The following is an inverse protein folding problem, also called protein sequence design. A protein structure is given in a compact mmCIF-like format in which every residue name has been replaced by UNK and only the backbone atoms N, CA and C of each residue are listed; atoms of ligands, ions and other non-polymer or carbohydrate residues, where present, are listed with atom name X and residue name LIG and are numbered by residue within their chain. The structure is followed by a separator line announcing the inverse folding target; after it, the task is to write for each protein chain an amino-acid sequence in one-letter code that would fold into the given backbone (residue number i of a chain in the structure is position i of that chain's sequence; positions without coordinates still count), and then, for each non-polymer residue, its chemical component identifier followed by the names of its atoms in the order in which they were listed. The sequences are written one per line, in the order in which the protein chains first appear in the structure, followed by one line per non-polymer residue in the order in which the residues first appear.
data_IF_222524321477
#
_entry.id   IF_222524321477
#
_cell.length_a   1.000
_cell.length_b   1.000
_cell.length_c   1.000
_cell.angle_alpha   90.00
_cell.angle_beta   90.00
_cell.angle_gamma   90.00
#
_symmetry.space_group_name_H-M   'P 1'
#
loop_
_entity.id
_entity.type
_entity.pdbx_description
1 polymer ?
#
# COMPACT_ATOMS: atom_id res chain seq x y z
N UNK A 1 0.54 -29.85 28.23
CA UNK A 1 0.14 -29.56 26.54
C UNK A 1 -0.59 -28.46 26.20
N UNK A 2 -0.25 -27.02 26.46
CA UNK A 2 -0.79 -25.99 26.06
C UNK A 2 -0.75 -25.80 24.91
N UNK A 3 -1.80 -25.68 23.96
CA UNK A 3 -2.14 -25.22 22.19
C UNK A 3 -1.74 -24.13 22.35
N UNK A 4 -0.52 -23.72 21.38
CA UNK A 4 0.23 -22.31 20.67
C UNK A 4 -0.82 -22.42 20.15
N UNK A 5 -1.64 -21.21 20.64
CA UNK A 5 -2.84 -20.53 19.61
C UNK A 5 -1.89 -20.14 18.21
N UNK A 6 -2.79 -20.75 16.80
CA UNK A 6 -2.46 -20.48 15.52
C UNK A 6 -2.56 -19.04 15.65
N UNK A 7 -1.89 -18.12 15.26
CA UNK A 7 -1.75 -16.39 14.66
C UNK A 7 -2.91 -17.15 12.97
N UNK A 8 -3.89 -16.64 13.10
CA UNK A 8 -5.17 -16.32 12.04
C UNK A 8 -4.38 -15.43 11.73
N UNK A 9 -3.42 -15.30 10.61
CA UNK A 9 -3.36 -14.23 9.39
C UNK A 9 -4.71 -13.72 8.94
N UNK A 10 -4.73 -12.71 9.22
CA UNK A 10 -6.72 -12.19 8.36
C UNK A 10 -5.99 -10.75 7.54
N UNK A 11 -6.96 -11.01 6.66
CA UNK A 11 -7.32 -9.63 5.68
C UNK A 11 -8.40 -9.15 5.76
N UNK A 12 -8.40 -8.19 4.96
CA UNK A 12 -9.97 -7.89 4.46
C UNK A 12 -10.42 -7.35 3.69
N UNK A 13 -11.57 -7.39 3.10
CA UNK A 13 -11.94 -6.52 1.96
C UNK A 13 -12.99 -5.30 2.37
N UNK A 14 -12.84 -4.20 1.73
CA UNK A 14 -13.72 -3.31 2.03
C UNK A 14 -14.59 -2.99 0.80
N UNK A 15 -15.83 -3.00 0.61
CA UNK A 15 -16.88 -3.03 -0.14
C UNK A 15 -17.34 -0.80 0.07
N UNK A 16 -17.44 -0.62 -1.42
CA UNK A 16 -17.88 0.89 -1.52
C UNK A 16 -16.51 1.91 -0.35
N UNK A 17 -15.72 1.94 -0.71
CA UNK A 17 -14.65 2.35 0.62
C UNK A 17 -14.54 4.00 0.45
N UNK A 18 -15.38 4.89 -0.68
CA UNK A 18 -15.31 5.87 -1.25
C UNK A 18 -16.77 6.54 -1.15
N UNK A 19 -17.50 5.51 -0.03
CA UNK A 19 -19.33 5.83 0.29
C UNK A 19 -19.17 5.99 1.57
N UNK A 20 -20.11 6.60 2.23
CA UNK A 20 -20.77 6.55 3.81
C UNK A 20 -21.22 5.13 3.64
N UNK A 21 -21.85 4.70 3.45
CA UNK A 21 -22.30 2.99 3.33
C UNK A 21 -21.44 1.59 3.02
N UNK A 22 -20.01 2.35 3.08
CA UNK A 22 -19.24 1.29 2.95
C UNK A 22 -18.90 0.61 3.95
N UNK A 23 -18.32 -0.96 3.85
CA UNK A 23 -18.34 -1.47 4.86
C UNK A 23 -16.84 -2.73 5.00
N UNK A 24 -16.48 -3.30 6.18
CA UNK A 24 -15.79 -4.38 5.63
C UNK A 24 -15.94 -5.28 6.36
N UNK A 25 -15.20 -6.45 5.62
CA UNK A 25 -15.45 -7.87 5.95
C UNK A 25 -14.02 -8.76 6.59
N UNK A 26 -13.82 -9.12 6.83
CA UNK A 26 -11.99 -9.89 7.57
C UNK A 26 -12.85 -11.25 7.33
N UNK A 27 -11.59 -11.66 6.07
CA UNK A 27 -10.75 -12.66 5.90
C UNK A 27 -10.12 -13.55 6.46
N UNK A 28 -9.66 -14.93 6.79
CA UNK A 28 -8.79 -15.54 7.10
C UNK A 28 -8.36 -16.48 6.16
N UNK A 29 -6.94 -16.82 6.47
CA UNK A 29 -6.18 -17.85 5.87
C UNK A 29 -7.20 -19.45 5.68
N UNK A 30 -7.37 -20.00 4.26
CA UNK A 30 -7.78 -20.69 3.86
C UNK A 30 -9.53 -20.79 3.31
N UNK A 31 -10.12 -19.52 4.00
CA UNK A 31 -11.37 -19.02 3.45
C UNK A 31 -11.09 -19.05 1.87
N UNK A 32 -12.54 -19.11 1.28
CA UNK A 32 -13.06 -19.07 0.04
C UNK A 32 -14.60 -17.98 0.64
N UNK A 33 -14.08 -16.56 -0.14
CA UNK A 33 -14.95 -15.63 -0.45
C UNK A 33 -16.28 -15.81 -1.89
N UNK A 34 -17.05 -16.35 -1.68
CA UNK A 34 -18.03 -16.36 -2.79
C UNK A 34 -19.03 -14.48 -3.31
N UNK A 35 -18.54 -14.58 -4.15
CA UNK A 35 -19.22 -12.87 -4.55
C UNK A 35 -20.24 -13.25 -5.50
N UNK A 36 -21.79 -12.94 -4.97
CA UNK A 36 -22.69 -12.95 -6.04
C UNK A 36 -23.86 -12.14 -5.52
N UNK A 37 -25.06 -11.89 -6.21
CA UNK A 37 -26.02 -11.34 -6.07
C UNK A 37 -27.01 -12.01 -5.31
N UNK A 38 -27.45 -13.42 -5.18
CA UNK A 38 -27.78 -13.86 -4.42
C UNK A 38 -27.19 -14.79 -2.70
N UNK A 39 -27.94 -14.97 -1.96
CA UNK A 39 -27.89 -15.73 -1.04
C UNK A 39 -27.14 -17.33 -1.13
N UNK A 40 -25.91 -17.48 -0.79
CA UNK A 40 -25.52 -19.20 -1.42
C UNK A 40 -25.98 -20.20 -0.92
N UNK A 41 -25.74 -21.23 -1.15
CA UNK A 41 -26.48 -22.53 -0.47
C UNK A 41 -25.22 -23.36 -0.02
N UNK A 42 -24.97 -23.54 1.22
CA UNK A 42 -24.00 -24.36 1.61
C UNK A 42 -22.85 -23.56 2.60
N UNK A 43 -21.84 -23.97 3.03
CA UNK A 43 -20.77 -23.72 3.84
C UNK A 43 -19.91 -22.64 3.60
N UNK A 44 -20.17 -22.44 2.33
CA UNK A 44 -19.35 -21.32 1.67
C UNK A 44 -19.49 -19.91 2.23
N UNK A 45 -18.49 -18.98 2.67
CA UNK A 45 -18.52 -17.69 3.39
C UNK A 45 -19.33 -16.61 1.82
N UNK A 46 -20.02 -15.89 2.17
CA UNK A 46 -20.48 -15.49 0.61
C UNK A 46 -20.77 -13.74 1.28
N UNK A 47 -20.25 -12.71 0.04
CA UNK A 47 -20.67 -11.52 -0.40
C UNK A 47 -21.74 -11.32 -0.86
N UNK A 48 -22.98 -10.84 -0.63
CA UNK A 48 -24.02 -10.28 -1.31
C UNK A 48 -23.99 -9.25 -2.05
N UNK A 49 -24.02 -9.00 -2.83
CA UNK A 49 -24.49 -7.78 -4.03
C UNK A 49 -25.50 -7.67 -4.79
N UNK A 50 -26.75 -7.27 -4.00
CA UNK A 50 -28.04 -7.39 -4.71
C UNK A 50 -28.35 -6.48 -5.54
N UNK A 51 -27.69 -6.13 -6.65
CA UNK A 51 -28.03 -5.90 -7.78
C UNK A 51 -27.83 -6.25 -9.01
N UNK A 52 -28.86 -6.13 -9.75
CA UNK A 52 -29.32 -6.92 -11.04
C UNK A 52 -28.01 -7.28 -11.77
N UNK A 53 -27.10 -6.26 -12.29
CA UNK A 53 -25.68 -6.36 -13.17
C UNK A 53 -24.68 -7.82 -12.27
N UNK A 54 -25.05 -7.78 -11.24
CA UNK A 54 -24.26 -8.73 -10.36
C UNK A 54 -24.77 -10.16 -10.96
N UNK A 55 -23.82 -11.10 -11.19
CA UNK A 55 -24.47 -12.56 -11.68
C UNK A 55 -24.64 -13.10 -10.33
N UNK A 56 -25.55 -14.34 -10.64
CA UNK A 56 -26.05 -15.24 -9.35
C UNK A 56 -24.52 -15.68 -8.42
N UNK A 57 -23.76 -16.17 -9.25
CA UNK A 57 -22.36 -16.63 -8.81
C UNK A 57 -21.44 -15.69 -9.85
N UNK A 58 -21.16 -14.39 -9.29
CA UNK A 58 -20.42 -13.46 -10.10
C UNK A 58 -18.66 -13.82 -10.01
N UNK A 59 -18.19 -14.07 -8.97
CA UNK A 59 -16.69 -13.94 -8.67
C UNK A 59 -16.06 -14.93 -7.56
N UNK A 60 -15.00 -15.40 -7.30
CA UNK A 60 -14.99 -16.20 -6.12
C UNK A 60 -13.63 -15.15 -5.25
N UNK A 61 -13.11 -14.87 -4.65
CA UNK A 61 -11.45 -14.98 -3.74
C UNK A 61 -11.23 -15.86 -2.74
N UNK A 62 -10.14 -16.24 -3.51
CA UNK A 62 -9.22 -17.34 -2.14
C UNK A 62 -8.30 -16.96 -1.49
N UNK A 63 -8.33 -16.90 -0.35
CA UNK A 63 -7.33 -16.94 0.85
C UNK A 63 -6.67 -18.04 0.94
N UNK A 64 -6.03 -18.47 0.35
CA UNK A 64 -4.89 -19.84 0.62
C UNK A 64 -3.46 -18.64 1.37
N UNK A 65 -2.50 -19.68 2.14
CA UNK A 65 -1.68 -19.23 2.49
C UNK A 65 -0.42 -18.87 1.48
N UNK A 66 -1.03 -19.24 0.11
CA UNK A 66 -0.02 -18.88 -1.12
C UNK A 66 -0.48 -17.26 -1.59
N UNK A 67 -1.38 -16.92 -0.75
CA UNK A 67 -1.70 -15.42 -1.18
C UNK A 67 -3.16 -15.35 -1.61
N UNK A 68 -3.55 -13.84 -1.86
CA UNK A 68 -5.05 -13.92 -1.91
C UNK A 68 -5.43 -13.85 -3.57
N UNK A 69 -6.06 -14.56 -4.44
CA UNK A 69 -6.26 -14.96 -5.51
C UNK A 69 -7.91 -14.38 -6.00
N UNK A 70 -8.37 -14.05 -7.18
CA UNK A 70 -9.50 -13.64 -7.49
C UNK A 70 -9.53 -14.09 -8.99
N UNK A 71 -10.96 -14.65 -9.17
CA UNK A 71 -11.72 -15.55 -10.27
C UNK A 71 -13.08 -15.25 -10.52
N UNK A 72 -13.06 -14.95 -11.50
CA UNK A 72 -14.04 -14.18 -12.24
C UNK A 72 -14.91 -15.71 -12.60
N UNK A 73 -16.23 -15.93 -12.54
CA UNK A 73 -16.79 -16.95 -12.90
C UNK A 73 -17.63 -17.22 -14.41
N UNK A 74 -17.08 -16.61 -15.07
CA UNK A 74 -17.79 -16.50 -16.14
C UNK A 74 -19.19 -15.20 -15.78
N UNK A 75 -19.13 -14.10 -15.12
CA UNK A 75 -19.98 -13.06 -15.12
C UNK A 75 -20.56 -12.68 -16.22
N UNK A 76 -21.85 -11.99 -16.52
CA UNK A 76 -22.34 -11.61 -17.58
C UNK A 76 -22.08 -10.18 -18.07
N UNK A 77 -21.86 -8.99 -17.03
CA UNK A 77 -20.82 -7.93 -16.62
C UNK A 77 -19.53 -7.66 -16.90
N UNK A 78 -18.75 -9.05 -16.85
CA UNK A 78 -17.13 -8.97 -16.30
C UNK A 78 -16.85 -8.47 -14.55
N UNK A 79 -16.12 -9.16 -14.01
CA UNK A 79 -14.99 -8.21 -13.23
C UNK A 79 -14.10 -7.50 -13.71
N UNK A 80 -13.29 -6.52 -12.69
CA UNK A 80 -12.26 -5.94 -13.37
C UNK A 80 -11.28 -5.94 -12.24
N UNK A 81 -10.32 -5.64 -12.36
CA UNK A 81 -9.15 -5.73 -11.53
C UNK A 81 -8.32 -3.84 -11.71
N UNK A 82 -8.22 -3.20 -10.97
CA UNK A 82 -7.65 -2.23 -11.42
C UNK A 82 -7.79 -1.16 -12.57
N UNK A 83 -9.30 -1.62 -12.75
CA UNK A 83 -9.35 -1.13 -14.29
C UNK A 83 -9.25 -2.04 -15.59
N UNK A 84 -8.74 -2.78 -15.25
CA UNK A 84 -8.38 -3.83 -16.12
C UNK A 84 -10.04 -5.34 -15.83
N UNK A 85 -10.43 -5.67 -17.11
CA UNK A 85 -11.48 -6.51 -17.47
C UNK A 85 -10.53 -7.85 -17.01
N UNK A 86 -11.22 -9.23 -16.37
CA UNK A 86 -10.90 -10.10 -16.57
C UNK A 86 -10.83 -10.88 -17.54
N UNK A 87 -9.97 -11.79 -17.78
CA UNK A 87 -10.56 -12.98 -18.55
C UNK A 87 -11.14 -13.73 -17.45
N UNK A 88 -12.78 -14.42 -17.84
CA UNK A 88 -13.21 -15.44 -17.05
C UNK A 88 -12.40 -16.76 -17.10
N UNK A 89 -12.30 -17.18 -15.64
CA UNK A 89 -12.03 -18.39 -14.99
C UNK A 89 -10.23 -18.46 -15.13
N UNK A 90 -9.93 -17.38 -15.11
CA UNK A 90 -8.83 -17.36 -14.88
C UNK A 90 -8.51 -16.68 -13.73
N UNK A 91 -7.18 -17.51 -12.86
CA UNK A 91 -6.84 -16.57 -11.45
C UNK A 91 -5.97 -15.37 -11.39
N UNK A 92 -6.08 -14.53 -10.78
CA UNK A 92 -5.26 -13.02 -10.48
C UNK A 92 -5.04 -13.08 -9.48
N UNK A 93 -3.71 -12.98 -8.74
CA UNK A 93 -2.98 -12.71 -7.44
C UNK A 93 -3.77 -11.16 -7.41
N UNK A 94 -4.30 -11.48 -5.94
CA UNK A 94 -4.74 -9.50 -5.24
C UNK A 94 -3.43 -9.52 -4.03
N UNK A 95 -2.77 -8.04 -4.40
CA UNK A 95 -2.44 -7.53 -3.17
C UNK A 95 -3.27 -6.77 -2.43
N UNK A 96 -2.78 -5.53 -1.58
CA UNK A 96 -2.64 -4.68 -0.36
C UNK A 96 -3.02 -3.92 -1.33
N UNK A 97 -4.09 -3.07 -1.40
CA UNK A 97 -4.72 -1.98 -2.60
C UNK A 97 -5.64 -2.10 -3.57
N UNK A 98 -5.36 -3.57 -4.14
CA UNK A 98 -6.44 -3.67 -5.05
C UNK A 98 -7.65 -3.20 -5.36
N UNK A 99 -8.23 -2.77 -6.16
CA UNK A 99 -9.73 -2.11 -6.43
C UNK A 99 -9.98 -3.11 -7.19
N UNK A 100 -11.21 -3.91 -6.68
CA UNK A 100 -12.09 -5.06 -7.57
C UNK A 100 -13.05 -4.21 -7.84
N UNK A 101 -13.59 -4.32 -9.13
CA UNK A 101 -15.15 -3.30 -9.58
C UNK A 101 -15.64 -4.46 -10.16
N UNK A 102 -17.19 -4.47 -9.75
CA UNK A 102 -18.31 -5.65 -10.17
C UNK A 102 -19.45 -4.74 -10.07
N UNK A 103 -19.74 -4.16 -11.39
CA UNK A 103 -21.07 -3.89 -11.06
C UNK A 103 -20.36 -1.97 -11.01
N UNK A 104 -21.55 -1.62 -10.20
CA UNK A 104 -21.50 -0.89 -9.16
C UNK A 104 -20.77 -0.30 -7.96
N UNK A 105 -20.02 -1.65 -7.62
CA UNK A 105 -19.37 -2.28 -6.64
C UNK A 105 -18.51 -1.43 -7.01
N UNK A 106 -17.36 -0.65 -6.03
CA UNK A 106 -15.57 -0.93 -5.86
C UNK A 106 -15.34 -1.67 -4.44
N UNK A 107 -14.69 -2.91 -4.31
CA UNK A 107 -14.13 -3.65 -3.63
C UNK A 107 -12.67 -2.92 -3.22
N UNK A 108 -12.27 -2.86 -2.29
CA UNK A 108 -10.68 -2.92 -1.90
C UNK A 108 -10.45 -3.54 -1.23
N UNK A 109 -9.31 -4.16 -1.27
CA UNK A 109 -8.32 -5.65 -1.33
C UNK A 109 -7.18 -5.06 -0.60
N UNK A 110 -7.33 -6.48 1.25
CA UNK A 110 -6.66 -5.50 2.25
C UNK A 110 -5.68 -7.07 2.71
N UNK A 111 -4.90 -7.88 1.52
CA UNK A 111 -4.66 -9.54 2.25
C UNK A 111 -3.62 -9.04 3.55
N UNK A 112 -3.59 -10.16 3.99
CA UNK A 112 -2.42 -10.28 4.99
C UNK A 112 -1.43 -10.19 4.61
N UNK A 113 -0.37 -8.92 5.66
CA UNK A 113 0.86 -8.78 4.94
C UNK A 113 1.78 -10.29 5.24
N UNK A 114 2.32 -10.75 4.04
CA UNK A 114 3.66 -11.92 4.38
C UNK A 114 4.46 -11.60 3.69
N UNK A 115 5.54 -11.01 4.18
CA UNK A 115 6.78 -10.89 3.47
C UNK A 115 7.64 -11.46 3.15
N UNK A 116 7.79 -12.63 3.22
CA UNK A 116 7.92 -13.93 2.66
C UNK A 116 7.73 -14.01 1.11
N UNK A 117 6.75 -13.13 0.34
CA UNK A 117 6.03 -14.03 -0.33
C UNK A 117 6.70 -13.06 -1.62
N UNK A 118 6.43 -11.61 -1.44
CA UNK A 118 7.34 -10.52 -2.70
C UNK A 118 8.71 -10.91 -3.00
N UNK A 119 9.38 -11.78 -1.90
CA UNK A 119 10.82 -12.13 -2.93
C UNK A 119 10.91 -13.97 -3.72
N UNK A 120 9.06 -14.61 -3.71
CA UNK A 120 9.20 -15.96 -4.57
C UNK A 120 8.95 -15.91 -5.35
N UNK A 121 7.73 -14.15 -6.03
CA UNK A 121 7.41 -14.47 -7.10
C UNK A 121 8.08 -14.42 -8.34
N UNK A 122 9.43 -13.88 -8.29
CA UNK A 122 10.05 -13.68 -9.15
C UNK A 122 10.82 -14.68 -9.59
N UNK A 123 10.52 -15.83 -9.29
CA UNK A 123 11.20 -17.53 -9.48
C UNK A 123 10.78 -17.68 -10.68
N UNK A 124 9.52 -17.69 -11.21
CA UNK A 124 8.86 -19.23 -11.76
C UNK A 124 8.34 -18.22 -13.38
N UNK A 125 8.53 -17.14 -13.32
CA UNK A 125 8.04 -16.29 -14.42
C UNK A 125 9.54 -16.40 -15.74
N UNK A 126 10.35 -17.09 -15.83
CA UNK A 126 11.71 -17.20 -16.51
C UNK A 126 11.40 -17.07 -17.82
N UNK A 127 10.05 -17.42 -18.42
CA UNK A 127 9.84 -17.85 -20.03
C UNK A 127 8.76 -16.61 -20.28
N UNK A 128 9.39 -15.31 -20.63
CA UNK A 128 8.91 -14.74 -21.81
C UNK A 128 9.67 -12.99 -21.44
N UNK A 129 11.18 -12.77 -22.09
CA UNK A 129 11.57 -11.84 -22.19
C UNK A 129 10.95 -10.31 -22.01
N UNK A 130 10.45 -9.81 -21.26
CA UNK A 130 10.19 -8.86 -21.31
C UNK A 130 9.61 -7.92 -19.60
N UNK A 131 10.72 -7.17 -19.56
CA UNK A 131 10.66 -5.91 -18.61
C UNK A 131 9.41 -4.97 -18.63
N UNK A 132 8.69 -5.33 -18.26
CA UNK A 132 7.44 -4.33 -18.21
C UNK A 132 7.74 -3.44 -17.17
N UNK A 133 8.66 -2.63 -17.01
CA UNK A 133 8.62 -1.60 -15.74
C UNK A 133 7.19 -0.79 -15.85
N UNK A 134 6.04 -1.41 -15.07
CA UNK A 134 5.03 -0.92 -14.71
C UNK A 134 5.22 0.31 -14.15
N UNK A 135 5.55 1.60 -14.84
CA UNK A 135 5.24 2.54 -14.47
C UNK A 135 3.71 3.34 -14.17
N UNK A 136 3.97 2.95 -12.50
CA UNK A 136 3.16 3.66 -11.65
C UNK A 136 3.31 5.34 -11.86
N UNK A 137 1.96 5.79 -12.19
CA UNK A 137 1.94 7.27 -11.66
C UNK A 137 1.63 7.81 -10.11
N UNK A 138 2.98 7.67 -9.64
CA UNK A 138 3.38 7.67 -8.20
C UNK A 138 4.26 8.90 -7.99
N UNK A 139 3.75 9.58 -6.50
CA UNK A 139 4.64 10.51 -5.95
C UNK A 139 5.15 10.06 -4.92
N UNK A 140 6.71 9.86 -4.98
CA UNK A 140 7.59 9.36 -3.96
C UNK A 140 7.64 10.28 -2.53
N UNK A 141 7.81 10.23 -1.59
CA UNK A 141 8.22 10.92 -0.71
C UNK A 141 9.68 10.21 0.23
N UNK A 142 11.07 10.93 0.35
CA UNK A 142 12.05 10.52 1.04
C UNK A 142 12.25 11.33 2.14
N UNK A 143 12.33 10.62 3.43
CA UNK A 143 12.87 11.36 4.64
C UNK A 143 14.11 11.08 5.58
N UNK A 144 14.83 11.93 5.82
CA UNK A 144 15.58 11.60 6.68
C UNK A 144 16.19 12.15 7.96
N UNK A 145 16.60 11.85 8.48
CA UNK A 145 16.82 12.20 10.07
C UNK A 145 18.19 13.05 9.85
N UNK A 146 18.50 14.46 9.89
CA UNK A 146 19.91 14.83 9.67
C UNK A 146 21.13 14.35 10.59
N UNK A 147 22.11 14.14 10.42
CA UNK A 147 23.13 13.50 11.20
C UNK A 147 23.45 12.26 12.07
N UNK A 148 22.23 11.60 11.94
CA UNK A 148 21.68 10.54 12.82
C UNK A 148 22.65 9.46 12.79
N UNK A 149 23.76 9.12 12.42
CA UNK A 149 24.66 8.51 11.79
C UNK A 149 26.13 9.43 13.53
N UNK A 150 26.25 10.57 13.54
CA UNK A 150 26.62 11.13 14.11
C UNK A 150 26.15 10.96 15.62
N UNK A 151 24.73 11.26 15.82
CA UNK A 151 23.95 10.73 16.81
C UNK A 151 23.99 9.61 17.30
N UNK A 152 24.01 8.40 16.52
CA UNK A 152 24.72 7.00 16.71
C UNK A 152 26.03 7.09 17.61
N UNK A 153 26.57 7.44 16.82
CA UNK A 153 28.50 7.71 17.41
C UNK A 153 28.09 8.40 18.95
N UNK A 154 27.89 9.16 19.12
CA UNK A 154 27.48 10.75 19.82
C UNK A 154 27.12 9.13 20.99
N UNK A 155 26.09 8.59 20.96
CA UNK A 155 25.32 7.83 22.39
C UNK A 155 25.70 6.33 22.03
N UNK A 156 26.81 5.87 21.36
CA UNK A 156 27.26 4.28 21.18
C UNK A 156 26.98 3.99 22.62
N UNK A 157 26.95 4.29 24.01
CA UNK A 157 26.81 3.98 25.10
C UNK A 157 25.06 3.77 25.32
N UNK A 158 24.38 4.31 24.47
CA UNK A 158 22.79 3.91 25.39
C UNK A 158 22.19 4.36 23.74
N UNK A 159 22.22 3.26 23.39
CA UNK A 159 21.83 2.99 21.32
C UNK A 159 20.22 2.81 21.83
N UNK A 160 20.13 2.32 22.89
CA UNK A 160 18.05 1.99 22.97
C UNK A 160 17.54 3.54 23.04
N UNK A 161 18.15 4.46 23.25
CA UNK A 161 17.33 5.69 23.74
C UNK A 161 17.18 6.25 22.40
N UNK A 162 18.38 6.19 21.52
CA UNK A 162 18.24 7.01 19.99
C UNK A 162 17.26 5.95 19.50
N UNK A 163 17.49 4.66 19.58
CA UNK A 163 16.06 3.91 18.63
C UNK A 163 14.87 4.51 19.38
N UNK A 164 14.77 4.61 20.67
CA UNK A 164 13.07 4.63 21.19
C UNK A 164 13.15 6.14 20.06
N UNK A 165 13.43 7.46 20.72
CA UNK A 165 13.31 8.61 20.08
C UNK A 165 13.10 8.47 18.66
N UNK A 166 13.87 7.64 18.07
CA UNK A 166 13.87 7.66 16.08
C UNK A 166 12.65 6.77 15.96
N UNK A 167 11.91 5.76 16.46
CA UNK A 167 11.19 4.93 16.74
C UNK A 167 9.75 6.42 16.59
N UNK A 168 9.72 7.12 17.99
CA UNK A 168 8.40 7.66 18.12
C UNK A 168 8.66 8.85 17.01
N UNK A 169 9.63 9.51 16.56
CA UNK A 169 9.62 10.08 15.17
C UNK A 169 8.95 9.80 14.28
N UNK A 170 9.21 8.59 14.10
CA UNK A 170 8.98 7.75 12.74
C UNK A 170 7.37 7.26 12.96
N UNK A 171 6.71 6.62 14.07
CA UNK A 171 5.56 6.90 14.42
C UNK A 171 4.75 7.89 14.07
N UNK A 172 4.85 8.72 14.30
CA UNK A 172 4.07 10.17 14.24
C UNK A 172 4.26 10.41 12.55
N UNK A 173 5.64 10.34 12.24
CA UNK A 173 5.84 10.61 10.73
C UNK A 173 4.73 9.95 10.02
N UNK A 174 4.36 8.08 9.98
CA UNK A 174 3.91 7.47 9.68
C UNK A 174 2.27 7.70 10.02
N UNK A 175 2.01 8.02 10.87
CA UNK A 175 0.46 8.31 10.83
C UNK A 175 0.23 9.43 10.13
N UNK A 176 0.87 10.59 9.88
CA UNK A 176 0.92 11.99 9.07
C UNK A 176 0.79 11.15 7.38
N UNK A 177 1.32 10.36 7.35
CA UNK A 177 1.11 9.70 5.79
C UNK A 177 0.28 9.15 5.39
N UNK A 178 -0.30 8.55 6.57
CA UNK A 178 -1.50 7.36 6.50
C UNK A 178 -2.70 8.52 6.17
N UNK A 179 -2.61 9.63 7.16
CA UNK A 179 -3.61 10.29 7.09
C UNK A 179 -4.02 11.15 5.82
N UNK A 180 -3.16 11.15 5.16
CA UNK A 180 -2.69 11.93 3.65
C UNK A 180 -3.46 10.60 2.56
N UNK A 181 -3.46 9.26 2.94
CA UNK A 181 -3.55 8.47 1.96
C UNK A 181 -2.05 7.95 1.35
N UNK A 182 -1.19 8.49 2.09
CA UNK A 182 0.12 7.52 1.59
C UNK A 182 0.40 6.01 2.11
N UNK A 183 1.17 5.29 1.55
CA UNK A 183 1.58 4.32 1.81
C UNK A 183 3.17 3.59 2.28
N UNK A 184 3.65 3.30 3.06
CA UNK A 184 5.13 3.52 3.76
C UNK A 184 5.31 2.11 2.94
N UNK A 185 6.40 2.43 2.15
CA UNK A 185 7.50 0.98 1.02
C UNK A 185 8.31 0.46 1.96
N UNK A 186 9.18 1.52 3.11
CA UNK A 186 10.39 0.91 3.44
C UNK A 186 11.08 2.09 4.87
N UNK A 187 11.69 1.46 5.95
CA UNK A 187 11.96 1.89 6.87
C UNK A 187 13.81 1.67 6.79
N UNK A 188 14.69 2.81 5.99
CA UNK A 188 16.29 1.71 6.10
C UNK A 188 17.23 2.55 6.50
N UNK A 189 17.07 2.17 8.11
CA UNK A 189 18.05 3.57 8.80
C UNK A 189 17.52 4.43 9.24
N UNK A 190 17.66 5.68 9.21
CA UNK A 190 16.97 6.36 9.25
C UNK A 190 16.29 7.49 8.34
N UNK A 191 16.40 6.29 7.06
CA UNK A 191 15.76 7.22 6.34
C UNK A 191 14.01 6.62 6.54
N UNK A 192 12.98 7.18 6.11
CA UNK A 192 11.34 6.71 5.33
C UNK A 192 11.41 7.48 3.87
N UNK A 193 10.79 5.85 3.64
CA UNK A 193 10.13 6.19 1.70
C UNK A 193 8.63 5.93 2.35
N UNK A 194 7.70 6.98 1.37
CA UNK A 194 6.28 7.02 1.27
C UNK A 194 6.23 7.19 -0.03
N UNK A 195 5.10 6.19 -0.93
CA UNK A 195 4.48 7.14 -1.49
C UNK A 195 3.19 6.75 -2.03
N UNK A 196 2.35 7.92 -3.12
CA UNK A 196 1.17 8.23 -3.60
C UNK A 196 1.26 7.87 -4.70
N UNK A 197 0.16 6.70 -4.62
CA UNK A 197 -0.16 5.60 -6.20
C UNK A 197 -1.65 5.59 -6.18
N UNK A 198 -2.22 5.77 -7.72
CA UNK A 198 -3.95 6.13 -7.99
C UNK A 198 -4.07 5.96 -9.33
N UNK A 199 -5.07 6.11 -10.01
CA UNK A 199 -5.40 5.77 -10.94
C UNK A 199 -4.47 6.88 -12.30
N UNK A 200 -4.35 6.51 -13.46
CA UNK A 200 -3.49 6.79 -14.86
C UNK A 200 -4.37 8.26 -14.96
N UNK A 201 -5.24 8.27 -14.61
CA UNK A 201 -6.08 10.07 -14.82
C UNK A 201 -5.03 11.20 -14.31
N UNK A 202 -4.61 11.93 -15.58
CA UNK A 202 -4.18 13.47 -15.38
C UNK A 202 -4.46 14.03 -13.66
N UNK A 203 -6.12 13.88 -13.48
CA UNK A 203 -6.14 14.40 -12.07
C UNK A 203 -5.87 13.39 -11.29
N UNK A 204 -5.81 12.23 -11.49
CA UNK A 204 -4.65 11.42 -10.22
C UNK A 204 -3.72 11.67 -9.55
N UNK A 205 -2.86 11.96 -11.07
CA UNK A 205 -1.76 12.48 -10.70
C UNK A 205 -1.27 13.86 -9.74
N UNK A 206 -2.44 14.59 -10.09
CA UNK A 206 -2.24 15.92 -9.60
C UNK A 206 -2.93 15.79 -7.98
N UNK A 207 -3.69 14.86 -7.57
CA UNK A 207 -4.09 14.45 -6.35
C UNK A 207 -3.02 14.10 -5.67
N UNK A 208 -2.25 12.91 -5.77
CA UNK A 208 -1.05 11.87 -5.53
C UNK A 208 -0.02 13.73 -5.13
N UNK A 209 0.53 14.15 -5.75
CA UNK A 209 1.19 15.01 -5.33
C UNK A 209 0.44 16.23 -4.86
N UNK A 210 -0.91 16.46 -5.05
CA UNK A 210 -1.39 17.60 -3.96
C UNK A 210 -1.04 17.10 -2.36
N UNK A 211 -1.53 15.45 -2.16
CA UNK A 211 -1.14 14.88 -0.93
C UNK A 211 0.04 14.62 -0.40
N UNK A 212 0.90 14.48 -0.96
CA UNK A 212 2.30 13.75 -0.65
C UNK A 212 3.09 15.84 -0.29
N UNK A 213 2.54 16.60 -0.96
CA UNK A 213 3.15 18.46 -0.63
C UNK A 213 2.26 18.13 0.71
N UNK A 214 1.02 17.96 0.60
CA UNK A 214 0.47 18.43 2.14
C UNK A 214 0.91 17.77 3.52
N UNK A 215 1.48 16.88 3.21
CA UNK A 215 1.86 15.66 3.94
C UNK A 215 3.41 16.03 4.27
N UNK A 216 4.30 16.44 3.37
CA UNK A 216 5.86 17.20 3.63
C UNK A 216 5.63 18.58 4.38
N UNK A 217 4.61 19.28 4.73
CA UNK A 217 4.46 20.50 4.83
C UNK A 217 3.91 20.29 6.41
N UNK A 218 3.20 19.08 6.92
CA UNK A 218 2.85 18.76 7.90
C UNK A 218 3.79 17.96 8.71
N UNK A 219 4.79 17.25 8.07
CA UNK A 219 5.70 16.67 8.94
C UNK A 219 6.65 17.57 8.85
N UNK A 220 7.11 19.05 8.73
CA UNK A 220 7.67 20.21 8.73
C UNK A 220 7.30 20.60 10.44
N UNK A 221 6.09 20.31 10.44
CA UNK A 221 5.32 21.06 11.76
C UNK A 221 5.36 20.57 12.45
N UNK A 222 5.36 18.75 12.49
CA UNK A 222 5.10 17.51 13.55
C UNK A 222 6.79 17.85 13.96
N UNK A 223 7.90 17.57 13.00
CA UNK A 223 9.22 17.38 13.57
C UNK A 223 9.73 18.45 14.83
N UNK A 224 9.24 19.96 14.18
CA UNK A 224 9.16 21.00 14.91
C UNK A 224 8.67 21.08 16.64
N UNK A 225 7.39 20.59 16.01
CA UNK A 225 7.11 19.89 17.65
C UNK A 225 7.94 19.35 18.58
N UNK A 226 8.13 18.10 17.68
CA UNK A 226 8.81 17.21 18.60
C UNK A 226 10.06 17.73 19.26
N UNK A 227 10.75 18.15 18.04
CA UNK A 227 12.34 18.82 18.17
C UNK A 227 12.28 19.71 19.33
N UNK A 228 10.82 20.21 19.73
CA UNK A 228 11.28 21.07 21.27
C UNK A 228 10.69 20.30 22.98
N UNK A 229 10.20 19.01 22.34
CA UNK A 229 9.86 18.56 23.53
C UNK A 229 10.68 17.33 23.96
N UNK A 230 11.84 17.71 25.49
CA UNK A 230 13.17 17.23 25.39
C UNK A 230 12.80 15.74 26.15
N UNK A 231 11.41 15.46 26.50
CA UNK A 231 10.78 14.13 26.71
C UNK A 231 10.88 13.45 25.48
N UNK A 232 10.86 13.76 24.22
CA UNK A 232 10.77 13.20 23.15
C UNK A 232 11.78 12.63 22.50
N UNK A 233 12.33 14.21 22.25
CA UNK A 233 13.83 14.18 21.63
C UNK A 233 15.25 14.86 22.82
N UNK A 234 15.49 14.21 23.46
CA UNK A 234 16.30 14.53 24.90
C UNK A 234 17.77 14.69 23.78
N UNK A 235 18.33 14.79 22.84
CA UNK A 235 19.65 15.08 22.66
C UNK A 235 20.01 16.65 22.15
N UNK A 236 20.62 17.35 23.09
CA UNK A 236 20.60 18.52 23.01
C UNK A 236 21.65 19.30 22.07
N UNK A 237 22.97 17.80 21.66
CA UNK A 237 24.17 18.53 20.35
C UNK A 237 23.47 18.05 18.80
N UNK A 238 22.46 17.49 18.86
CA UNK A 238 21.80 17.00 18.22
C UNK A 238 20.52 17.22 17.67
N UNK A 239 19.92 18.52 17.41
CA UNK A 239 18.75 18.89 17.26
C UNK A 239 17.86 17.89 16.02
N UNK A 240 16.63 17.43 16.60
CA UNK A 240 15.65 16.75 15.65
C UNK A 240 15.13 17.91 14.35
N UNK A 241 15.90 17.29 13.11
CA UNK A 241 15.92 17.79 12.23
C UNK A 241 15.47 16.54 11.01
N UNK A 242 14.41 17.04 10.02
CA UNK A 242 13.99 15.88 8.74
C UNK A 242 14.24 16.37 7.77
N UNK A 243 15.02 16.10 6.93
CA UNK A 243 15.39 15.94 5.69
C UNK A 243 14.04 15.84 4.70
N UNK A 244 13.34 16.41 3.62
CA UNK A 244 12.44 15.61 2.79
C UNK A 244 12.60 15.98 1.34
N UNK A 245 12.38 14.96 0.85
CA UNK A 245 12.43 14.73 -0.65
C UNK A 245 11.15 14.61 -1.25
N UNK A 246 10.69 15.37 -2.59
CA UNK A 246 9.60 14.88 -3.29
C UNK A 246 10.27 14.53 -4.82
N UNK A 247 9.13 13.26 -5.26
CA UNK A 247 9.72 13.15 -6.68
C UNK A 247 8.14 12.59 -7.34
N UNK A 248 7.59 13.28 -8.04
CA UNK A 248 6.46 12.72 -8.99
C UNK A 248 7.03 12.38 -10.51
N UNK A 249 6.74 10.82 -10.17
CA UNK A 249 6.86 10.12 -12.18
C UNK A 249 5.37 10.17 -12.34
N UNK A 250 5.59 10.78 -13.85
CA UNK A 250 4.30 10.84 -14.51
C UNK A 250 4.85 9.14 -15.80
N UNK A 251 4.21 8.42 -15.43
CA UNK A 251 4.20 6.97 -16.01
C UNK A 251 3.78 7.61 -18.01
N UNK A 252 4.14 8.01 -18.02
CA UNK A 252 4.80 8.48 -19.85
C UNK A 252 5.50 7.12 -20.10
N UNK A 253 5.16 5.89 -20.77
CA UNK A 253 5.64 5.45 -22.43
C UNK A 253 6.44 6.39 -23.41
N UNK A 254 7.40 6.98 -22.91
CA UNK A 254 8.36 7.43 -23.63
C UNK A 254 8.44 6.22 -25.04
N UNK A 255 7.85 7.25 -26.42
CA UNK A 255 8.16 6.31 -27.53
C UNK A 255 9.79 5.90 -27.62
N UNK A 256 10.47 4.86 -27.98
CA UNK A 256 11.35 4.03 -27.63
C UNK A 256 12.82 4.42 -28.33
N UNK A 257 13.10 5.83 -28.90
CA UNK A 257 13.57 6.93 -29.46
C UNK A 257 14.34 8.11 -28.91
N UNK A 258 13.92 8.46 -27.64
CA UNK A 258 14.28 9.91 -27.23
C UNK A 258 15.20 9.32 -26.01
N UNK A 259 16.63 10.08 -25.70
CA UNK A 259 16.99 9.86 -24.85
C UNK A 259 16.80 10.38 -23.38
N UNK A 260 16.61 10.40 -22.61
CA UNK A 260 16.65 10.90 -21.31
C UNK A 260 17.43 11.37 -20.99
N UNK A 261 16.85 13.11 -20.82
CA UNK A 261 17.93 14.47 -20.59
C UNK A 261 17.70 13.87 -18.57
N UNK A 262 18.66 13.54 -18.27
CA UNK A 262 18.56 14.34 -16.78
C UNK A 262 18.92 15.73 -16.83
N UNK A 263 17.55 16.63 -16.15
CA UNK A 263 18.21 17.99 -15.45
C UNK A 263 18.40 18.44 -14.01
N UNK A 264 19.91 18.14 -13.85
CA UNK A 264 20.13 17.90 -12.61
C UNK A 264 19.70 19.81 -12.01
N UNK A 265 18.65 19.45 -11.24
CA UNK A 265 18.68 20.69 -10.54
C UNK A 265 19.73 21.01 -9.14
N UNK A 266 20.62 21.95 -9.42
CA UNK A 266 21.45 22.46 -8.08
C UNK A 266 20.34 23.52 -8.28
N UNK A 267 20.39 24.07 -6.96
CA UNK A 267 20.77 25.17 -6.08
C UNK A 267 20.85 24.59 -4.16
#
# INVERSE_FOLDING_TARGET
MSSVGKNSTSGSITVLPESPDGWSLDLTEGEVLSIGRKPGAGDKRRLVLPFPEVSGQHAEIRCTPDGWTLIDNGSTNGTSLNGTRLTPGKEYVLHSGDKVKIAQYDLLVSPPFNAAREMDEDRDEQDKTQFRIHLINATILVGDIVDFSGLMETYASEPDLVMRAQKMVFDALNEEIHRHYGQLEKIAGDAIMAYWSGDDSKEGAALQAYQACLTALQMRTITARLAKDTNFWPFKKHPLVVDIALATEQGKQLPATQPILFSAWKN
#
